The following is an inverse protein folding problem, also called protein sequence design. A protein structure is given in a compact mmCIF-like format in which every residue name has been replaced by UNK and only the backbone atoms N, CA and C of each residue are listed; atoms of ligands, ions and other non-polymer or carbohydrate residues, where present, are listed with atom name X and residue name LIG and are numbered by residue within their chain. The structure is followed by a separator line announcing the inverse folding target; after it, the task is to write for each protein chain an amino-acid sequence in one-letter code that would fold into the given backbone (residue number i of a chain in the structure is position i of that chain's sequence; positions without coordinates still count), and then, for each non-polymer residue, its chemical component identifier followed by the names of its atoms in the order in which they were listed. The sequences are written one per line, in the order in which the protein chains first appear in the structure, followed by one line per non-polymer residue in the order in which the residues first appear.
data_IF_448679454239
#
_entry.id   IF_448679454239
#
_cell.length_a   1.000
_cell.length_b   1.000
_cell.length_c   1.000
_cell.angle_alpha   90.00
_cell.angle_beta   90.00
_cell.angle_gamma   90.00
#
_symmetry.space_group_name_H-M   'P 1'
#
loop_
_entity.id
_entity.type
_entity.pdbx_description
1 polymer ?
#
# COMPACT_ATOMS: atom_id res chain seq x y z
N UNK A 1 10.13 -6.34 -18.75
CA UNK A 1 10.67 -6.95 -17.34
C UNK A 1 11.35 -7.09 -16.71
N UNK A 2 11.41 -5.54 -15.95
CA UNK A 2 12.89 -5.21 -14.93
C UNK A 2 12.27 -4.36 -14.20
N UNK A 3 10.53 -3.92 -14.09
CA UNK A 3 9.90 -3.27 -12.80
C UNK A 3 9.59 -3.47 -11.71
N UNK A 4 9.41 -4.95 -11.99
CA UNK A 4 8.86 -5.63 -10.79
C UNK A 4 9.82 -6.31 -9.30
N UNK A 5 10.90 -6.55 -10.01
CA UNK A 5 11.67 -7.01 -8.81
C UNK A 5 12.69 -6.00 -7.70
N UNK A 6 12.59 -4.84 -8.70
CA UNK A 6 12.74 -3.58 -7.59
C UNK A 6 11.85 -3.79 -6.74
N UNK A 7 10.66 -3.68 -6.52
CA UNK A 7 9.91 -3.25 -5.35
C UNK A 7 10.12 -4.77 -4.25
N UNK A 8 10.54 -5.79 -4.96
CA UNK A 8 10.77 -6.89 -3.82
C UNK A 8 11.44 -6.97 -2.46
N UNK A 9 13.02 -6.48 -3.41
CA UNK A 9 14.04 -5.73 -2.83
C UNK A 9 13.90 -5.09 -1.72
N UNK A 10 13.09 -4.48 -1.49
CA UNK A 10 13.35 -2.89 -0.92
C UNK A 10 13.04 -2.80 0.73
N UNK A 11 11.84 -3.65 0.94
CA UNK A 11 11.25 -3.70 2.32
C UNK A 11 11.84 -3.57 3.64
N UNK A 12 12.83 -5.11 3.59
CA UNK A 12 13.88 -5.17 4.43
C UNK A 12 14.85 -4.30 5.33
N UNK A 13 15.56 -3.45 4.57
CA UNK A 13 16.62 -2.71 4.96
C UNK A 13 16.36 -0.99 4.51
N UNK A 14 15.75 -0.42 5.35
CA UNK A 14 14.95 0.77 4.62
C UNK A 14 15.80 2.13 4.68
N UNK A 15 16.84 2.42 5.44
CA UNK A 15 16.68 3.86 5.94
C UNK A 15 17.56 4.63 6.13
N UNK A 16 19.45 4.01 5.99
CA UNK A 16 20.23 4.38 5.54
C UNK A 16 20.88 4.87 3.96
N UNK A 17 20.77 3.50 3.78
CA UNK A 17 21.24 3.31 1.96
C UNK A 17 20.10 4.85 1.15
N UNK A 18 18.96 4.05 0.76
CA UNK A 18 17.77 5.54 0.35
C UNK A 18 18.26 6.94 1.01
N UNK A 19 18.29 6.75 2.21
CA UNK A 19 17.90 8.49 2.75
C UNK A 19 19.37 9.50 1.95
N UNK A 20 20.84 8.62 2.21
CA UNK A 20 22.12 9.33 1.38
C UNK A 20 21.71 9.45 0.11
N UNK A 21 21.21 8.30 -0.86
CA UNK A 21 21.27 8.25 -2.49
C UNK A 21 20.03 9.21 -2.86
N UNK A 22 18.75 9.43 -1.86
CA UNK A 22 18.11 10.64 -1.91
C UNK A 22 18.78 12.13 -1.34
N UNK A 23 19.39 12.46 -0.51
CA UNK A 23 20.13 13.63 -0.05
C UNK A 23 20.98 13.84 -1.39
N UNK A 24 21.61 12.80 -2.33
CA UNK A 24 22.11 13.46 -3.01
C UNK A 24 21.32 13.49 -4.13
N UNK A 25 20.84 13.19 -4.59
CA UNK A 25 19.85 13.54 -6.14
C UNK A 25 19.02 14.64 -5.53
N UNK A 26 18.49 15.45 -4.43
CA UNK A 26 18.12 16.32 -3.74
C UNK A 26 18.59 17.58 -4.25
N UNK A 27 19.83 17.53 -3.77
CA UNK A 27 21.54 18.38 -4.58
C UNK A 27 21.09 18.84 -5.79
N UNK A 28 21.10 17.73 -7.27
CA UNK A 28 20.82 17.99 -8.06
C UNK A 28 19.78 18.56 -8.83
N UNK A 29 18.43 17.77 -8.18
CA UNK A 29 17.14 18.22 -9.07
C UNK A 29 16.61 18.54 -8.23
N UNK A 30 15.84 19.37 -6.87
CA UNK A 30 15.03 19.43 -5.76
C UNK A 30 13.61 19.70 -6.11
N UNK A 31 13.10 20.54 -7.44
CA UNK A 31 11.85 20.23 -7.60
C UNK A 31 11.65 19.07 -8.97
N UNK A 32 12.43 18.90 -9.36
CA UNK A 32 11.64 17.56 -9.83
C UNK A 32 10.93 16.64 -9.08
N UNK A 33 9.87 16.21 -10.25
CA UNK A 33 8.61 15.17 -10.23
C UNK A 33 9.02 14.08 -9.53
N UNK A 34 10.35 13.61 -9.60
CA UNK A 34 10.83 12.23 -9.15
C UNK A 34 11.44 12.13 -7.76
N UNK A 35 11.69 13.40 -7.74
CA UNK A 35 12.28 13.74 -5.98
C UNK A 35 10.76 14.04 -5.13
N UNK A 36 9.95 14.74 -5.75
CA UNK A 36 8.78 14.86 -4.62
C UNK A 36 7.55 13.26 -4.52
N UNK A 37 7.99 12.84 -6.18
CA UNK A 37 7.68 10.91 -5.28
C UNK A 37 8.59 10.37 -4.74
N UNK A 38 9.89 10.68 -4.83
CA UNK A 38 10.43 9.91 -3.74
C UNK A 38 10.12 10.63 -2.06
N UNK A 39 10.06 11.84 -1.80
CA UNK A 39 9.65 12.44 -0.57
C UNK A 39 8.17 12.05 -0.25
N UNK A 40 7.25 11.61 -0.67
CA UNK A 40 5.84 11.23 -0.45
C UNK A 40 6.12 9.88 -0.07
N UNK A 41 6.84 9.06 -0.70
CA UNK A 41 6.96 7.72 -1.00
C UNK A 41 7.70 7.85 0.91
N UNK A 42 8.47 8.20 1.08
CA UNK A 42 9.07 8.29 2.63
C UNK A 42 8.42 9.04 3.84
N UNK A 43 7.60 9.48 3.05
CA UNK A 43 6.63 10.51 4.16
C UNK A 43 5.79 9.12 4.52
N UNK A 44 5.37 8.26 3.36
CA UNK A 44 4.32 7.59 3.83
C UNK A 44 4.92 6.66 4.77
N UNK A 45 6.04 6.40 4.43
CA UNK A 45 6.97 4.73 5.30
C UNK A 45 6.95 5.49 7.05
N UNK A 46 7.43 7.13 7.13
CA UNK A 46 7.51 7.49 8.13
C UNK A 46 6.05 7.65 9.10
N UNK A 47 5.10 7.73 8.10
CA UNK A 47 3.99 8.48 8.96
C UNK A 47 3.81 10.03 9.40
N UNK A 48 2.60 9.84 10.22
CA UNK A 48 2.79 10.92 10.79
C UNK A 48 2.85 12.67 10.48
N UNK A 49 3.34 13.53 10.21
CA UNK A 49 3.82 14.83 9.44
C UNK A 49 4.21 14.34 7.99
N UNK A 50 4.70 13.13 7.95
CA UNK A 50 5.61 12.71 6.80
C UNK A 50 4.31 12.40 5.72
N UNK A 51 3.51 11.93 6.47
CA UNK A 51 2.37 11.24 5.63
C UNK A 51 0.84 12.45 5.42
N UNK A 52 1.29 13.34 5.97
CA UNK A 52 0.25 15.16 5.86
C UNK A 52 1.09 15.05 4.25
N UNK A 53 2.08 15.45 4.06
CA UNK A 53 3.02 16.08 3.17
C UNK A 53 2.87 15.03 2.16
N UNK A 54 2.70 14.05 2.41
CA UNK A 54 2.69 13.02 0.76
C UNK A 54 1.12 12.68 0.43
N UNK A 55 0.14 13.09 1.34
CA UNK A 55 -1.48 13.59 0.77
C UNK A 55 -1.07 14.82 0.00
N UNK A 56 -0.95 15.83 0.86
CA UNK A 56 -0.65 16.71 -0.26
C UNK A 56 0.24 16.37 -1.61
N UNK A 57 1.32 16.18 -1.95
CA UNK A 57 2.08 16.05 -2.96
C UNK A 57 1.18 14.96 -3.66
N UNK A 58 1.00 13.76 -3.87
CA UNK A 58 -0.39 12.63 -4.43
C UNK A 58 -1.26 13.12 -5.02
N UNK A 59 -2.02 14.09 -4.19
CA UNK A 59 -3.21 14.86 -4.60
C UNK A 59 -2.83 16.28 -5.53
N UNK A 60 -2.05 16.64 -5.23
CA UNK A 60 -1.42 17.63 -6.14
C UNK A 60 -1.23 16.54 -7.65
N UNK A 61 -0.29 15.59 -7.56
CA UNK A 61 0.21 14.86 -8.88
C UNK A 61 -1.25 14.32 -9.59
N UNK A 62 -2.24 13.72 -8.01
CA UNK A 62 -3.31 13.43 -9.53
C UNK A 62 -4.40 14.52 -10.28
N UNK A 63 -4.65 15.60 -9.85
CA UNK A 63 -4.90 16.69 -10.45
C UNK A 63 -3.81 16.80 -11.68
N UNK A 64 -2.89 16.79 -12.20
CA UNK A 64 -1.79 16.95 -13.16
C UNK A 64 -2.41 16.29 -14.15
N UNK A 65 -2.72 16.55 -15.70
CA UNK A 65 -3.27 16.08 -16.63
C UNK A 65 -2.51 14.85 -17.19
N UNK A 66 -0.91 15.11 -17.13
CA UNK A 66 -0.26 13.89 -17.35
C UNK A 66 -0.17 12.62 -16.62
N UNK A 67 -0.75 13.01 -15.23
CA UNK A 67 -0.85 11.82 -14.20
C UNK A 67 -1.56 11.54 -13.22
N UNK A 68 -3.24 12.45 -13.86
CA UNK A 68 -4.54 12.37 -13.66
C UNK A 68 -5.06 11.04 -13.80
N UNK A 69 -4.36 10.35 -15.20
CA UNK A 69 -4.96 8.79 -15.75
C UNK A 69 -3.83 7.95 -15.10
N UNK A 70 -3.00 7.88 -13.89
CA UNK A 70 -2.32 6.97 -13.46
C UNK A 70 -3.02 6.30 -12.50
N UNK A 71 -3.18 5.06 -12.73
CA UNK A 71 -4.18 4.61 -11.16
C UNK A 71 -3.09 4.14 -10.21
N UNK A 72 -1.83 4.36 -10.22
CA UNK A 72 -0.96 4.30 -9.51
C UNK A 72 -0.71 5.45 -8.26
N UNK A 73 -0.85 6.58 -8.79
CA UNK A 73 -0.70 7.88 -8.31
C UNK A 73 -1.70 7.73 -7.32
N UNK A 74 -3.12 7.47 -7.77
CA UNK A 74 -4.49 7.91 -6.93
C UNK A 74 -4.61 6.51 -6.16
N UNK A 75 -3.86 5.57 -6.59
CA UNK A 75 -4.00 4.85 -5.30
C UNK A 75 -2.79 5.27 -3.96
N UNK A 76 -1.59 5.52 -4.34
CA UNK A 76 -1.07 6.35 -3.31
C UNK A 76 -1.72 7.14 -2.47
N UNK A 77 -2.84 8.35 -3.26
CA UNK A 77 -3.26 9.07 -2.95
C UNK A 77 -4.14 8.44 -1.79
N UNK A 78 -4.65 7.47 -1.93
CA UNK A 78 -6.25 6.63 -1.02
C UNK A 78 -4.94 6.13 0.06
N UNK A 79 -3.73 5.44 -0.02
CA UNK A 79 -2.39 5.14 0.82
C UNK A 79 -2.65 6.16 1.78
N UNK A 80 -1.87 7.06 1.71
CA UNK A 80 -1.75 8.71 2.45
C UNK A 80 -2.97 8.91 3.45
N UNK A 81 -4.12 8.93 2.98
CA UNK A 81 -5.33 9.01 3.26
C UNK A 81 -5.56 7.83 4.49
N UNK A 82 -5.33 6.55 4.22
CA UNK A 82 -5.71 5.37 5.27
C UNK A 82 -4.79 5.57 6.08
N UNK A 83 -3.32 6.40 6.10
CA UNK A 83 -2.64 5.88 6.85
C UNK A 83 -2.73 7.12 8.17
N UNK A 84 -3.21 7.81 7.63
CA UNK A 84 -4.16 9.08 8.34
C UNK A 84 -5.18 8.99 8.95
N UNK A 85 -5.95 8.02 8.51
CA UNK A 85 -7.38 7.28 9.53
C UNK A 85 -8.39 7.80 8.77
N UNK A 86 -7.89 8.38 7.54
CA UNK A 86 -9.13 9.16 6.47
C UNK A 86 -9.67 7.87 6.08
N UNK A 87 -10.39 7.12 6.23
CA UNK A 87 -10.94 6.09 5.76
C UNK A 87 -12.05 5.88 4.62
N UNK A 88 -13.27 7.02 4.72
CA UNK A 88 -14.01 7.34 3.97
C UNK A 88 -13.20 8.19 2.58
N UNK A 89 -12.19 9.00 2.54
CA UNK A 89 -11.26 9.86 1.22
C UNK A 89 -10.63 8.67 1.05
N UNK A 90 -10.10 7.62 1.78
CA UNK A 90 -9.18 6.37 1.44
C UNK A 90 -10.15 5.32 0.19
N UNK A 91 -10.90 5.33 0.76
CA UNK A 91 -12.16 3.76 0.13
C UNK A 91 -12.63 4.80 -1.14
N UNK A 92 -13.01 6.04 -1.34
CA UNK A 92 -13.30 6.66 -2.46
C UNK A 92 -11.80 6.74 -3.48
N UNK A 93 -10.75 7.23 -3.05
CA UNK A 93 -9.64 7.08 -4.19
C UNK A 93 -9.58 5.41 -4.61
N UNK A 94 -9.57 4.67 -3.81
CA UNK A 94 -9.01 3.19 -4.58
C UNK A 94 -10.34 2.74 -5.70
N UNK A 95 -11.87 3.34 -5.35
CA UNK A 95 -12.63 3.03 -5.84
C UNK A 95 -12.12 3.86 -7.60
N UNK A 96 -11.70 4.93 -7.46
CA UNK A 96 -11.12 5.72 -8.25
C UNK A 96 -10.06 5.35 -9.09
N UNK A 97 -9.43 4.96 -8.61
CA UNK A 97 -7.66 4.45 -8.96
C UNK A 97 -8.50 2.97 -9.87
N UNK A 98 -9.18 2.29 -9.47
CA UNK A 98 -9.98 0.79 -10.59
C UNK A 98 -10.97 0.90 -11.53
N UNK A 99 -11.15 2.79 -11.44
CA UNK A 99 -12.12 3.21 -12.13
C UNK A 99 -11.29 3.47 -13.43
N UNK A 100 -10.06 4.25 -13.38
CA UNK A 100 -9.21 4.95 -13.87
C UNK A 100 -8.45 3.69 -14.72
N UNK A 101 -8.30 2.54 -14.19
CA UNK A 101 -7.45 1.34 -14.28
C UNK A 101 -7.51 0.18 -13.59
N UNK A 102 -6.54 -1.06 -14.04
CA UNK A 102 -6.55 -1.84 -13.19
C UNK A 102 -5.17 -2.00 -12.19
N UNK A 103 -5.48 -1.48 -10.90
CA UNK A 103 -4.33 -1.34 -9.66
C UNK A 103 -4.26 -2.87 -8.73
N UNK A 104 -3.68 -3.43 -8.61
CA UNK A 104 -3.71 -4.79 -7.40
C UNK A 104 -3.67 -3.64 -6.08
N UNK A 105 -2.57 -2.77 -5.98
CA UNK A 105 -2.77 -1.73 -4.99
C UNK A 105 -4.06 -1.21 -4.66
N UNK A 106 -4.48 -0.75 -5.35
CA UNK A 106 -5.71 -0.36 -5.23
C UNK A 106 -6.72 -1.53 -4.75
N UNK A 107 -7.10 -2.50 -5.25
CA UNK A 107 -8.12 -3.80 -4.64
C UNK A 107 -7.38 -4.34 -3.11
N UNK A 108 -6.39 -3.82 -3.14
CA UNK A 108 -5.79 -4.74 -1.59
C UNK A 108 -6.09 -3.35 -0.45
N UNK A 109 -5.79 -2.43 -1.11
CA UNK A 109 -6.23 -0.72 -0.51
C UNK A 109 -8.19 -0.86 -0.17
N UNK A 110 -8.74 -0.97 -1.07
CA UNK A 110 -10.22 -1.98 -0.70
C UNK A 110 -10.48 -2.65 0.41
N UNK A 111 -9.36 -3.76 0.06
CA UNK A 111 -9.72 -5.00 1.33
C UNK A 111 -9.52 -4.04 3.09
N UNK A 112 -8.44 -3.69 2.59
CA UNK A 112 -7.83 -3.08 4.26
C UNK A 112 -8.84 -1.97 5.21
N UNK A 113 -9.61 -1.10 3.73
CA UNK A 113 -10.38 -0.27 4.41
C UNK A 113 -11.65 -0.85 5.14
N UNK A 114 -12.35 -1.85 4.07
CA UNK A 114 -13.43 -2.77 4.48
C UNK A 114 -13.23 -2.95 5.99
N UNK A 115 -12.03 -3.99 6.09
CA UNK A 115 -11.69 -4.36 7.29
C UNK A 115 -11.81 -3.68 8.41
N UNK A 116 -11.51 -2.17 8.33
CA UNK A 116 -10.93 -1.10 9.22
C UNK A 116 -12.35 -0.50 9.33
N UNK A 117 -13.19 -0.15 8.75
CA UNK A 117 -14.72 0.36 8.68
C UNK A 117 -15.15 -0.54 9.14
N UNK A 118 -15.47 -1.83 9.06
CA UNK A 118 -16.29 -2.52 9.10
C UNK A 118 -16.17 -3.57 10.57
N UNK A 119 -17.22 -4.77 10.39
CA UNK A 119 -17.07 -5.73 11.86
C UNK A 119 -16.02 -6.94 10.74
N UNK A 120 -15.59 -7.64 11.87
CA UNK A 120 -14.80 -8.32 11.05
C UNK A 120 -15.30 -9.55 10.07
N UNK A 121 -14.50 -9.73 9.03
CA UNK A 121 -14.74 -10.05 7.78
C UNK A 121 -15.33 -9.68 6.64
N UNK A 122 -15.57 -7.95 6.67
CA UNK A 122 -16.24 -7.29 6.33
C UNK A 122 -15.30 -7.60 4.74
N UNK A 123 -13.94 -7.43 4.69
CA UNK A 123 -13.10 -7.48 3.56
C UNK A 123 -12.75 -8.92 2.87
N UNK A 124 -13.74 -10.04 3.58
CA UNK A 124 -13.41 -11.36 3.01
C UNK A 124 -13.58 -11.40 1.69
N UNK A 125 -14.88 -11.25 1.08
CA UNK A 125 -15.34 -11.05 -0.26
C UNK A 125 -14.96 -10.14 -1.68
N UNK A 126 -14.36 -9.17 -0.92
CA UNK A 126 -12.57 -8.27 -1.79
C UNK A 126 -11.64 -9.13 -1.56
N UNK A 127 -11.10 -10.18 -0.58
CA UNK A 127 -10.02 -10.56 -0.65
C UNK A 127 -9.77 -11.76 -1.42
N UNK A 128 -11.52 -12.84 -1.52
CA UNK A 128 -11.57 -13.52 -3.05
C UNK A 128 -11.25 -13.33 -3.49
N UNK A 129 -11.71 -12.28 -3.84
CA UNK A 129 -11.67 -11.04 -6.19
C UNK A 129 -10.45 -11.17 -5.50
N UNK A 130 -9.73 -10.23 -4.79
CA UNK A 130 -7.70 -10.32 -5.00
C UNK A 130 -6.92 -11.16 -5.12
N UNK A 131 -7.40 -12.70 -4.29
CA UNK A 131 -6.80 -13.67 -4.47
C UNK A 131 -6.81 -14.61 -5.85
N UNK A 132 -7.91 -14.36 -6.75
CA UNK A 132 -8.39 -14.63 -8.05
C UNK A 132 -7.56 -13.92 -9.23
N UNK A 133 -7.83 -12.30 -8.76
CA UNK A 133 -7.46 -11.47 -9.70
C UNK A 133 -6.06 -11.38 -9.80
N UNK A 134 -4.98 -11.09 -8.45
CA UNK A 134 -3.95 -11.01 -8.12
C UNK A 134 -3.12 -12.43 -7.65
N UNK A 135 -3.08 -13.55 -7.82
CA UNK A 135 -2.44 -14.48 -6.70
C UNK A 135 -0.65 -14.10 -6.26
N UNK A 136 0.07 -13.40 -7.32
CA UNK A 136 1.43 -13.44 -6.94
C UNK A 136 1.51 -12.20 -6.04
N UNK A 137 0.66 -11.38 -5.57
CA UNK A 137 0.67 -9.86 -5.12
C UNK A 137 0.98 -10.18 -3.96
N UNK A 138 2.57 -9.89 -3.01
CA UNK A 138 3.06 -9.74 -1.98
C UNK A 138 1.92 -9.94 -0.57
N UNK A 139 0.92 -8.62 -0.67
CA UNK A 139 -0.47 -9.05 0.39
C UNK A 139 -0.80 -10.20 0.56
N UNK A 140 -1.30 -10.80 -0.62
CA UNK A 140 -2.24 -12.18 -0.60
C UNK A 140 -1.20 -13.14 -0.54
N UNK A 141 0.08 -13.30 -0.67
CA UNK A 141 1.22 -14.51 -0.46
C UNK A 141 1.33 -14.26 1.32
N UNK A 142 1.57 -12.87 1.92
CA UNK A 142 1.91 -13.20 2.98
C UNK A 142 0.72 -13.46 4.20
N UNK A 143 -0.64 -13.11 3.42
CA UNK A 143 -1.96 -13.46 4.46
C UNK A 143 -1.96 -15.28 3.98
N UNK A 144 -1.59 -15.62 3.12
CA UNK A 144 -1.59 -16.96 3.15
C UNK A 144 -0.49 -18.15 4.18
N UNK A 145 0.42 -16.95 4.38
CA UNK A 145 1.68 -17.93 4.58
C UNK A 145 1.70 -17.74 6.24
N UNK A 146 0.97 -16.36 6.73
CA UNK A 146 0.62 -16.42 8.13
C UNK A 146 -0.94 -16.75 8.57
N UNK A 147 -1.85 -17.56 7.26
CA UNK A 147 -2.54 -18.34 7.62
C UNK A 147 -2.01 -19.76 7.97
N UNK A 148 -1.41 -20.64 7.11
CA UNK A 148 -0.69 -21.85 7.18
C UNK A 148 0.38 -21.30 8.90
N UNK A 149 0.91 -20.53 8.93
CA UNK A 149 1.73 -20.34 10.40
C UNK A 149 0.74 -20.59 11.70
N UNK A 150 -0.64 -19.69 11.24
CA UNK A 150 -1.29 -19.78 12.19
C UNK A 150 -2.00 -21.24 12.67
N UNK A 151 -2.28 -22.30 11.45
CA UNK A 151 -2.58 -23.57 11.66
C UNK A 151 -1.29 -24.65 12.17
N UNK A 152 -0.17 -24.48 11.71
CA UNK A 152 1.01 -25.05 12.22
C UNK A 152 1.16 -24.56 13.89
N UNK A 153 0.64 -23.57 14.41
CA UNK A 153 1.07 -22.96 15.44
C UNK A 153 -0.16 -23.82 16.24
N UNK A 154 -1.24 -23.51 16.10
CA UNK A 154 -2.54 -23.83 16.77
C UNK A 154 -2.96 -25.14 16.43
N UNK A 155 -2.06 -26.15 15.77
CA UNK A 155 -1.78 -27.78 15.65
C UNK A 155 -0.80 -28.09 17.04
N UNK A 156 0.01 -27.43 17.81
CA UNK A 156 0.72 -27.64 19.05
C UNK A 156 0.26 -27.37 19.85
N UNK A 157 -0.96 -26.70 20.16
CA UNK A 157 -2.03 -26.44 21.41
C UNK A 157 -2.92 -27.12 21.03
N UNK A 158 -3.17 -28.96 21.01
CA UNK A 158 -4.04 -29.82 21.13
C UNK A 158 -4.59 -29.62 22.81
N UNK A 159 -5.86 -29.16 22.59
CA UNK A 159 -6.45 -29.08 23.91
C UNK A 159 -6.75 -30.30 24.54
N UNK A 160 -6.27 -31.09 25.54
CA UNK A 160 -6.65 -32.19 26.08
C UNK A 160 -7.78 -32.25 26.89
N UNK A 161 -8.59 -32.54 25.99
CA UNK A 161 -10.22 -32.77 26.49
C UNK A 161 -10.15 -34.09 27.08
N UNK A 162 -9.34 -33.91 28.44
CA UNK A 162 -9.48 -34.71 29.50
C UNK A 162 -11.21 -34.97 29.62
N UNK A 163 -11.76 -36.34 29.39
CA UNK A 163 -12.76 -36.29 30.14
C UNK A 163 -13.00 -36.40 31.60
#
# INVERSE_FOLDING_TARGET
MCCLDCTDLHLHQPNRSRKKEYESAKKHADDSLLIQLIEAALGLATGGAGATQASYIYTEQSLLLSSSSNPAIIAAKGVAHLVRGQLPEAEADFIEAERVGKSADAAVGRVVVAELNGKPGAGEELFKTLQEQYPNHPYVKDVEAKSQLFDEVAAKFTVSTAA
#
